data_IF_108039767991
#
_entry.id   IF_108039767991
#
_cell.length_a   1.000
_cell.length_b   1.000
_cell.length_c   1.000
_cell.angle_alpha   90.00
_cell.angle_beta   90.00
_cell.angle_gamma   90.00
#
_symmetry.space_group_name_H-M   'P 1'
#
loop_
_entity.id
_entity.type
_entity.pdbx_description
1 polymer ?
#
# COMPACT_ATOMS: atom_id res chain seq x y z
N UNK A 1 -38.91 -9.49 0.24
CA UNK A 1 -38.17 -9.88 -0.68
C UNK A 1 -38.17 -9.31 -2.11
N UNK A 2 -36.99 -8.71 -2.29
CA UNK A 2 -36.75 -7.92 -3.51
C UNK A 2 -35.54 -9.03 -3.84
N UNK A 3 -35.76 -9.01 -5.18
CA UNK A 3 -34.62 -9.81 -5.83
C UNK A 3 -33.59 -9.32 -6.39
N UNK A 4 -32.82 -10.46 -6.48
CA UNK A 4 -30.74 -9.91 -6.52
C UNK A 4 -31.03 -9.25 -7.60
N UNK A 5 -31.86 -9.21 -8.70
CA UNK A 5 -31.64 -8.21 -9.87
C UNK A 5 -32.02 -6.99 -10.04
N UNK A 6 -32.64 -6.31 -8.91
CA UNK A 6 -32.90 -4.96 -8.90
C UNK A 6 -31.94 -3.71 -9.22
N UNK A 7 -30.62 -3.97 -8.69
CA UNK A 7 -29.32 -3.28 -8.51
C UNK A 7 -29.46 -2.41 -9.88
N UNK A 8 -28.89 -1.19 -9.96
CA UNK A 8 -28.91 -0.94 -11.06
C UNK A 8 -27.34 -1.37 -12.09
N UNK A 9 -27.28 -1.92 -12.70
CA UNK A 9 -25.92 -2.18 -13.38
C UNK A 9 -25.36 -0.90 -14.08
N UNK A 10 -24.09 -0.43 -13.00
CA UNK A 10 -23.63 0.93 -13.47
C UNK A 10 -22.58 0.48 -14.18
N UNK A 11 -22.67 0.79 -15.47
CA UNK A 11 -22.58 0.55 -16.80
C UNK A 11 -21.20 1.56 -17.02
N UNK A 12 -20.99 2.92 -15.59
CA UNK A 12 -20.02 3.44 -16.02
C UNK A 12 -17.97 2.94 -16.14
N UNK A 13 -17.86 3.82 -16.71
CA UNK A 13 -16.18 3.48 -17.66
C UNK A 13 -15.11 3.30 -16.33
N UNK A 14 -14.67 2.40 -16.03
CA UNK A 14 -13.43 2.03 -14.62
C UNK A 14 -12.17 2.98 -15.98
N UNK A 15 -12.00 4.00 -14.96
CA UNK A 15 -10.98 4.50 -15.37
C UNK A 15 -9.82 4.61 -14.75
N UNK A 16 -8.55 3.97 -15.54
CA UNK A 16 -6.87 3.65 -14.95
C UNK A 16 -6.15 4.80 -14.69
N UNK A 17 -5.88 5.28 -13.31
CA UNK A 17 -5.15 6.23 -13.03
C UNK A 17 -4.03 5.95 -12.17
N UNK A 18 -2.84 6.25 -12.42
CA UNK A 18 -1.11 6.21 -11.51
C UNK A 18 -1.30 6.73 -10.69
N UNK A 19 -0.69 7.06 -9.53
CA UNK A 19 -0.14 8.07 -8.57
C UNK A 19 1.03 7.79 -7.85
N UNK A 20 1.88 8.50 -7.85
CA UNK A 20 3.62 8.27 -7.36
C UNK A 20 3.57 8.79 -6.34
N UNK A 21 4.30 7.85 -5.39
CA UNK A 21 4.92 8.20 -3.69
C UNK A 21 5.95 8.26 -4.02
N UNK A 22 6.48 9.43 -3.88
CA UNK A 22 8.07 10.11 -4.52
C UNK A 22 8.34 10.47 -3.18
N UNK A 23 9.67 9.81 -2.85
CA UNK A 23 10.35 10.24 -1.46
C UNK A 23 11.41 10.93 -1.92
N UNK A 24 11.72 12.12 -1.02
CA UNK A 24 13.47 12.90 -1.02
C UNK A 24 14.76 12.47 -0.24
N UNK A 25 15.18 12.30 -0.61
CA UNK A 25 16.56 12.17 0.02
C UNK A 25 16.65 11.86 1.70
N UNK A 26 15.88 13.16 2.56
CA UNK A 26 15.23 13.53 3.48
C UNK A 26 14.43 12.42 4.06
N UNK A 27 14.07 11.33 3.24
CA UNK A 27 12.91 10.32 3.83
C UNK A 27 11.69 11.19 4.07
N UNK A 28 10.87 12.24 3.41
CA UNK A 28 10.13 13.17 3.41
C UNK A 28 9.39 12.74 1.98
N UNK A 29 7.62 12.25 1.75
CA UNK A 29 6.97 11.91 0.64
C UNK A 29 6.23 13.24 0.17
N UNK A 30 6.50 13.95 -1.15
CA UNK A 30 6.06 14.37 -2.10
C UNK A 30 4.31 14.43 -1.96
N UNK A 31 3.32 15.26 -1.32
CA UNK A 31 2.12 15.88 -2.22
C UNK A 31 2.43 16.82 -2.74
N UNK A 32 0.96 16.99 -3.64
CA UNK A 32 0.59 18.78 -4.21
C UNK A 32 -0.76 18.46 -3.94
N UNK A 33 -0.77 20.08 -3.93
CA UNK A 33 -2.80 20.45 -3.94
C UNK A 33 -3.21 20.23 -5.48
N UNK A 34 -4.64 20.21 -5.45
CA UNK A 34 -5.30 20.04 -6.44
C UNK A 34 -5.61 21.28 -7.25
N UNK A 35 -5.80 21.58 -8.25
CA UNK A 35 -5.54 23.10 -9.09
C UNK A 35 -6.98 23.70 -9.19
N UNK A 36 -6.94 24.67 -9.50
CA UNK A 36 -8.31 25.36 -9.56
C UNK A 36 -8.85 24.60 -10.64
N UNK A 37 -10.15 24.31 -10.35
CA UNK A 37 -11.40 24.01 -11.51
C UNK A 37 -11.31 22.13 -11.54
N UNK A 38 -10.10 22.01 -11.44
CA UNK A 38 -10.37 20.22 -10.89
C UNK A 38 -11.37 19.68 -9.73
N UNK A 39 -12.01 18.86 -9.84
CA UNK A 39 -13.02 18.42 -8.61
C UNK A 39 -11.83 18.46 -7.29
N UNK A 40 -12.40 18.77 -6.04
CA UNK A 40 -11.84 19.22 -5.20
C UNK A 40 -10.48 19.90 -5.02
N UNK A 41 -10.55 20.71 -5.97
CA UNK A 41 -9.61 22.24 -5.39
C UNK A 41 -8.98 22.30 -4.40
N UNK A 42 -7.49 22.50 -4.42
CA UNK A 42 -6.75 22.89 -3.21
C UNK A 42 -6.98 21.67 -2.14
N UNK A 43 -7.26 20.63 -2.21
CA UNK A 43 -7.37 19.44 -2.03
C UNK A 43 -5.38 18.62 -1.70
N UNK A 44 -5.17 18.29 -0.84
CA UNK A 44 -3.81 17.96 -1.12
C UNK A 44 -3.71 16.18 -1.66
N UNK A 45 -2.93 15.45 -2.18
CA UNK A 45 -2.88 14.48 -3.00
C UNK A 45 -1.57 13.81 -3.48
N UNK A 46 -1.25 12.61 -3.71
CA UNK A 46 -0.29 12.01 -4.63
C UNK A 46 -0.63 12.50 -5.73
N UNK A 47 0.71 13.23 -6.85
CA UNK A 47 0.41 13.10 -8.00
C UNK A 47 0.55 12.35 -8.78
N UNK A 48 -0.22 12.48 -10.27
CA UNK A 48 -0.06 11.46 -10.65
C UNK A 48 -1.49 11.76 -11.93
N UNK A 49 -1.57 10.84 -12.74
CA UNK A 49 -2.99 10.86 -13.49
C UNK A 49 -3.78 10.00 -14.59
N UNK A 50 -4.13 10.34 -15.46
CA UNK A 50 -5.02 9.08 -16.41
C UNK A 50 -4.29 8.47 -16.71
N UNK A 51 -3.92 6.46 -17.33
CA UNK A 51 -3.41 6.18 -18.12
C UNK A 51 -4.13 6.52 -19.47
N UNK A 52 -3.25 6.77 -20.27
CA UNK A 52 -4.08 6.87 -22.05
C UNK A 52 -4.27 5.55 -22.81
N UNK A 53 -4.82 5.33 -23.70
CA UNK A 53 -5.02 4.03 -24.72
C UNK A 53 -3.69 3.79 -25.16
N UNK A 54 -3.61 2.38 -24.74
CA UNK A 54 -1.72 2.01 -25.16
C UNK A 54 -0.72 2.50 -24.26
N UNK A 55 -1.16 2.93 -23.26
CA UNK A 55 0.08 3.42 -22.66
C UNK A 55 0.37 2.48 -21.28
N UNK A 56 1.50 2.47 -20.70
CA UNK A 56 1.90 1.48 -19.71
C UNK A 56 1.39 2.56 -18.51
N UNK A 57 1.08 2.14 -17.37
CA UNK A 57 1.35 2.46 -15.77
C UNK A 57 2.40 3.27 -15.90
N UNK A 58 3.45 2.70 -16.01
CA UNK A 58 5.12 3.22 -15.57
C UNK A 58 5.17 4.54 -16.69
N UNK A 59 4.79 4.26 -17.87
CA UNK A 59 4.83 5.23 -18.60
C UNK A 59 3.96 6.55 -18.51
N UNK A 60 2.96 6.78 -18.25
CA UNK A 60 1.63 7.08 -17.77
C UNK A 60 2.31 7.89 -16.76
N UNK A 61 2.98 7.56 -15.62
CA UNK A 61 3.49 8.14 -14.75
C UNK A 61 4.50 8.73 -14.59
N UNK A 62 5.31 8.34 -15.36
CA UNK A 62 6.60 9.38 -15.99
C UNK A 62 6.35 10.24 -16.54
N UNK A 63 5.64 10.66 -17.31
CA UNK A 63 4.65 11.90 -18.59
C UNK A 63 4.05 12.65 -17.44
N UNK A 64 3.45 12.10 -16.44
CA UNK A 64 2.34 12.98 -15.54
C UNK A 64 3.26 13.75 -14.89
N UNK A 65 4.52 12.86 -14.05
CA UNK A 65 5.46 14.10 -13.16
C UNK A 65 6.39 14.47 -13.88
N UNK A 66 6.65 14.58 -15.62
CA UNK A 66 7.50 15.62 -16.24
C UNK A 66 6.48 16.79 -16.71
N UNK A 67 5.05 16.37 -17.14
CA UNK A 67 3.94 17.29 -17.08
C UNK A 67 3.97 18.43 -15.90
N UNK A 68 3.09 17.97 -14.88
CA UNK A 68 2.75 18.40 -14.22
C UNK A 68 4.08 18.64 -13.08
N UNK A 69 5.12 18.57 -13.00
CA UNK A 69 6.08 18.28 -11.44
C UNK A 69 7.48 18.78 -12.51
N UNK A 70 7.81 18.37 -13.47
CA UNK A 70 8.89 18.65 -14.38
C UNK A 70 10.37 17.95 -13.97
N UNK A 71 10.38 16.82 -13.25
CA UNK A 71 10.46 15.86 -12.87
C UNK A 71 10.96 14.60 -13.45
N UNK A 72 11.43 13.54 -13.75
CA UNK A 72 11.76 12.61 -14.57
C UNK A 72 11.88 11.09 -13.17
N UNK A 73 11.48 10.23 -13.46
CA UNK A 73 11.09 9.31 -12.90
C UNK A 73 11.85 8.08 -13.40
N UNK A 74 13.02 7.71 -12.93
CA UNK A 74 13.90 6.04 -13.65
C UNK A 74 13.59 5.02 -13.11
N UNK A 75 12.96 4.74 -12.39
CA UNK A 75 12.53 3.41 -11.60
C UNK A 75 11.34 3.84 -10.83
N UNK A 76 10.32 2.63 -10.76
CA UNK A 76 9.10 3.42 -10.11
C UNK A 76 8.44 1.79 -9.43
N UNK A 77 8.01 1.17 -8.34
CA UNK A 77 7.62 -0.04 -8.03
C UNK A 77 6.00 0.09 -8.07
N UNK A 78 5.59 -1.23 -8.55
CA UNK A 78 3.94 -1.03 -7.75
C UNK A 78 3.75 -0.66 -6.28
N UNK A 79 2.55 -0.62 -5.98
CA UNK A 79 2.85 -0.77 -4.09
C UNK A 79 1.34 -1.09 -3.52
N UNK A 80 0.24 0.08 -3.75
CA UNK A 80 -1.57 -0.60 -3.40
C UNK A 80 -2.33 -0.29 -4.90
N UNK A 81 -3.13 -0.64 -5.17
CA UNK A 81 -4.11 -0.66 -5.67
C UNK A 81 -5.36 -0.65 -4.85
N UNK A 82 -6.51 1.25 -5.53
CA UNK A 82 -7.21 1.31 -4.42
C UNK A 82 -8.73 1.38 -6.01
N UNK A 83 -9.89 0.64 -5.58
CA UNK A 83 -11.14 1.78 -6.25
C UNK A 83 -11.77 2.10 -5.45
N UNK A 84 -11.81 3.19 -6.15
CA UNK A 84 -13.17 4.24 -6.02
C UNK A 84 -14.25 4.60 -6.84
N UNK A 85 -15.12 4.68 -6.32
CA UNK A 85 -16.76 4.79 -7.32
C UNK A 85 -17.07 6.28 -6.94
N UNK A 86 -16.90 7.21 -7.37
CA UNK A 86 -17.59 8.32 -7.44
C UNK A 86 -18.84 8.38 -8.02
N UNK A 87 -19.54 9.50 -7.77
CA UNK A 87 -21.11 10.24 -8.51
C UNK A 87 -20.62 9.96 -9.58
N UNK A 88 -19.09 10.84 -10.06
CA UNK A 88 -19.14 10.92 -11.64
C UNK A 88 -17.92 10.42 -12.20
N UNK A 89 -17.56 9.52 -11.88
CA UNK A 89 -16.55 8.60 -12.38
C UNK A 89 -16.21 7.27 -11.78
N UNK A 90 -16.18 5.91 -11.54
CA UNK A 90 -15.06 4.81 -11.10
C UNK A 90 -13.68 5.19 -11.41
N UNK A 91 -12.75 4.90 -10.53
CA UNK A 91 -11.09 5.16 -10.67
C UNK A 91 -10.91 4.20 -9.88
N UNK A 92 -9.86 3.02 -11.08
CA UNK A 92 -8.60 2.15 -11.00
C UNK A 92 -7.14 2.52 -10.63
N UNK A 93 -7.03 2.96 -9.17
CA UNK A 93 -5.81 3.75 -8.68
C UNK A 93 -5.02 2.77 -8.38
N UNK A 94 -3.82 3.18 -9.35
CA UNK A 94 -2.37 2.09 -9.33
C UNK A 94 -1.67 3.02 -8.11
N UNK A 95 -0.97 2.63 -7.24
CA UNK A 95 0.21 3.64 -6.91
C UNK A 95 1.71 2.61 -6.88
N UNK A 96 2.61 3.87 -6.97
CA UNK A 96 3.54 3.53 -7.24
C UNK A 96 4.72 4.03 -6.34
N UNK A 97 5.44 3.16 -6.01
CA UNK A 97 6.74 3.86 -4.85
C UNK A 97 7.99 4.06 -5.35
N UNK A 98 8.52 5.29 -5.69
CA UNK A 98 9.57 6.07 -5.98
C UNK A 98 10.63 6.17 -4.82
N UNK A 99 11.81 5.45 -5.04
CA UNK A 99 12.40 5.86 -3.72
C UNK A 99 13.83 7.44 -4.34
N UNK A 100 14.24 7.93 -3.53
CA UNK A 100 15.12 9.02 -3.45
C UNK A 100 16.04 9.23 -4.76
N UNK A 101 16.56 7.50 -4.95
CA UNK A 101 17.70 7.79 -6.08
C UNK A 101 16.89 7.49 -7.49
N UNK A 102 15.31 7.45 -7.12
CA UNK A 102 14.91 6.93 -8.77
C UNK A 102 14.12 7.65 -9.16
N UNK A 103 14.42 8.84 -8.79
CA UNK A 103 14.00 10.37 -9.63
C UNK A 103 14.96 11.44 -9.86
N UNK A 104 14.99 12.47 -10.89
CA UNK A 104 15.72 13.78 -10.87
C UNK A 104 15.33 14.78 -11.59
N UNK A 105 15.65 15.67 -10.97
CA UNK A 105 15.22 16.69 -11.69
C UNK A 105 14.82 17.92 -10.80
N UNK A 106 14.05 18.84 -10.84
CA UNK A 106 13.74 20.63 -9.82
C UNK A 106 12.35 20.27 -10.05
N UNK A 107 11.38 20.19 -8.57
CA UNK A 107 10.34 20.61 -8.83
C UNK A 107 9.54 21.57 -9.22
N UNK A 108 9.02 21.76 -10.03
CA UNK A 108 8.07 22.83 -10.76
C UNK A 108 6.66 22.62 -10.45
N UNK A 109 6.11 23.89 -10.38
CA UNK A 109 4.52 23.75 -10.55
C UNK A 109 4.56 23.77 -12.09
N UNK A 110 3.85 22.98 -12.51
CA UNK A 110 3.73 23.33 -14.24
C UNK A 110 2.00 23.58 -14.39
N UNK A 111 1.08 23.46 -13.80
CA UNK A 111 0.10 23.61 -13.51
C UNK A 111 -0.60 24.49 -12.33
N UNK A 112 0.25 25.55 -11.49
CA UNK A 112 -0.21 26.58 -10.94
C UNK A 112 -0.80 25.35 -9.39
N UNK A 113 -0.11 24.13 -8.97
CA UNK A 113 -0.53 23.56 -8.22
C UNK A 113 0.66 24.00 -6.90
N UNK A 114 0.10 23.89 -5.76
CA UNK A 114 1.36 24.07 -4.79
C UNK A 114 1.85 22.35 -4.63
N UNK A 115 3.13 22.50 -4.20
CA UNK A 115 3.59 21.28 -3.63
C UNK A 115 4.43 21.22 -2.22
N UNK A 116 4.16 20.10 -1.99
CA UNK A 116 5.17 20.22 -0.05
C UNK A 116 5.60 18.64 0.27
N UNK A 117 6.86 18.80 0.89
CA UNK A 117 7.76 17.45 1.29
C UNK A 117 6.87 17.17 2.47
N UNK A 118 6.56 15.99 2.98
CA UNK A 118 5.68 15.73 4.72
C UNK A 118 6.26 14.14 4.58
N UNK A 119 6.73 14.79 6.03
CA UNK A 119 7.19 13.56 7.06
C UNK A 119 5.64 12.34 7.26
N UNK A 120 6.13 11.19 6.97
CA UNK A 120 4.85 10.45 7.06
C UNK A 120 4.61 10.45 8.62
N UNK A 121 3.39 10.23 9.22
CA UNK A 121 2.93 10.52 10.40
C UNK A 121 2.56 11.76 11.12
N UNK A 122 3.39 13.14 10.55
CA UNK A 122 2.95 14.56 10.72
C UNK A 122 2.81 15.13 9.27
N UNK A 123 1.72 15.05 8.63
CA UNK A 123 1.38 15.90 7.42
C UNK A 123 1.36 17.28 8.12
N UNK A 124 1.36 17.95 7.91
CA UNK A 124 1.42 19.70 7.73
C UNK A 124 0.55 20.37 6.90
N UNK A 125 -0.15 19.61 5.63
CA UNK A 125 -0.95 20.12 4.82
C UNK A 125 -2.58 19.25 4.83
N UNK A 126 -3.70 20.34 4.40
CA UNK A 126 -4.84 20.09 4.49
C UNK A 126 -5.60 21.36 3.89
N UNK A 127 -7.17 20.54 3.10
CA UNK A 127 -7.36 19.09 3.73
C UNK A 127 -6.85 17.92 2.37
N UNK A 128 -6.70 16.98 2.74
CA UNK A 128 -6.23 15.70 2.51
C UNK A 128 -7.31 15.27 1.74
N UNK A 129 -7.31 14.75 0.54
CA UNK A 129 -7.97 14.16 -0.51
C UNK A 129 -8.26 12.65 -0.12
N UNK A 130 -9.82 12.42 0.82
CA UNK A 130 -10.19 11.36 1.74
C UNK A 130 -9.71 9.92 1.06
N UNK A 131 -9.92 9.91 -0.46
CA UNK A 131 -9.37 8.69 -0.40
C UNK A 131 -7.70 8.18 -0.39
N UNK A 132 -6.57 9.27 0.12
CA UNK A 132 -5.83 9.19 0.38
C UNK A 132 -5.25 8.21 2.46
N UNK A 133 -6.30 8.32 2.66
CA UNK A 133 -6.29 8.30 4.29
C UNK A 133 -5.78 6.67 4.21
N UNK A 134 -6.02 5.95 3.74
CA UNK A 134 -5.43 4.53 3.94
C UNK A 134 -4.38 4.38 3.69
N UNK A 135 -3.71 5.30 1.71
CA UNK A 135 -2.02 5.11 1.74
C UNK A 135 -1.64 5.68 2.68
N UNK A 136 -2.03 6.94 3.27
CA UNK A 136 -1.16 7.55 4.25
C UNK A 136 -0.80 6.81 5.50
N UNK A 137 -1.40 6.04 5.93
CA UNK A 137 -1.90 5.34 7.35
C UNK A 137 -0.33 4.39 6.53
N UNK A 138 -0.63 3.55 5.47
CA UNK A 138 0.37 2.40 5.48
C UNK A 138 1.77 2.84 4.73
N UNK A 139 1.98 3.94 5.36
CA UNK A 139 3.35 5.04 4.53
C UNK A 139 4.13 4.98 6.23
N UNK A 140 3.02 4.70 7.79
CA UNK A 140 3.70 4.26 8.71
C UNK A 140 4.40 2.83 8.94
N UNK A 141 3.94 1.58 8.05
CA UNK A 141 4.23 0.58 8.17
C UNK A 141 5.85 0.67 7.80
N UNK A 142 6.98 0.09 8.38
CA UNK A 142 7.87 -0.47 7.92
C UNK A 142 8.16 -1.27 7.07
N UNK A 143 9.38 -0.92 5.87
CA UNK A 143 9.33 -1.73 4.77
C UNK A 143 10.52 -3.20 5.12
N UNK A 144 11.02 -2.53 6.53
CA UNK A 144 12.35 -3.68 6.82
C UNK A 144 11.94 -4.03 8.39
N UNK A 145 10.97 -5.07 8.38
CA UNK A 145 10.35 -5.90 9.91
C UNK A 145 11.34 -6.88 9.71
N UNK A 146 11.34 -7.48 11.59
CA UNK A 146 12.18 -8.53 11.67
C UNK A 146 10.89 -9.48 12.51
N UNK A 147 11.42 -10.89 13.19
CA UNK A 147 9.98 -11.54 13.96
C UNK A 147 9.71 -12.44 13.28
N UNK A 148 8.43 -12.78 14.04
CA UNK A 148 7.37 -14.21 13.86
C UNK A 148 6.15 -13.96 13.60
N UNK A 149 5.44 -14.69 13.52
CA UNK A 149 3.92 -14.53 13.89
C UNK A 149 3.82 -15.18 15.37
N UNK A 150 4.39 -15.68 15.70
CA UNK A 150 4.27 -16.43 17.46
C UNK A 150 4.85 -15.26 18.21
N UNK A 151 5.74 -14.57 18.08
CA UNK A 151 6.32 -13.10 18.91
C UNK A 151 5.99 -11.89 18.42
N UNK A 152 5.62 -11.75 17.38
CA UNK A 152 4.99 -10.65 16.62
C UNK A 152 6.61 -10.07 16.01
N UNK A 153 6.08 -8.82 15.36
CA UNK A 153 7.08 -8.18 13.83
C UNK A 153 7.52 -6.74 14.73
N UNK A 154 8.89 -6.62 14.57
CA UNK A 154 9.11 -5.53 14.80
C UNK A 154 9.89 -4.39 13.52
N UNK A 155 10.44 -3.52 13.42
CA UNK A 155 10.90 -2.79 12.68
C UNK A 155 11.11 -1.07 13.17
N UNK A 156 10.91 0.05 12.34
CA UNK A 156 12.07 1.06 12.69
C UNK A 156 11.14 1.89 11.68
N UNK A 157 10.46 3.16 11.72
CA UNK A 157 10.51 4.51 10.88
C UNK A 157 10.72 5.66 11.26
N UNK A 158 10.42 6.52 10.70
CA UNK A 158 10.73 8.04 11.31
C UNK A 158 9.70 8.29 12.18
N UNK A 159 8.91 7.54 12.87
CA UNK A 159 7.82 8.11 13.68
C UNK A 159 8.79 7.27 14.87
N UNK A 160 9.71 6.39 15.06
CA UNK A 160 10.50 5.36 15.72
C UNK A 160 10.49 4.00 15.39
N UNK A 161 10.08 3.13 17.15
CA UNK A 161 10.14 1.79 16.85
C UNK A 161 8.12 1.56 16.76
N UNK A 162 8.57 0.37 15.71
CA UNK A 162 7.12 0.21 15.59
C UNK A 162 7.00 -1.70 15.89
N UNK A 163 6.14 -1.74 16.71
CA UNK A 163 5.63 -3.21 16.91
C UNK A 163 4.36 -3.30 16.63
N UNK A 164 4.54 -4.75 16.31
CA UNK A 164 3.20 -5.72 16.36
C UNK A 164 3.15 -6.78 16.98
N UNK A 165 1.85 -7.23 17.77
CA UNK A 165 2.03 -7.83 18.63
C UNK A 165 1.04 -9.15 18.72
N UNK A 166 1.47 -10.27 18.84
CA UNK A 166 -0.25 -11.43 18.34
C UNK A 166 -0.93 -11.06 19.02
N UNK A 167 -2.43 -11.59 18.58
CA UNK A 167 -3.37 -11.23 19.43
C UNK A 167 -3.65 -12.01 20.69
N UNK A 168 -3.17 -12.87 20.99
CA UNK A 168 -2.96 -14.06 22.09
C UNK A 168 -2.21 -12.97 23.64
N UNK A 169 -1.32 -12.13 22.69
CA UNK A 169 -0.68 -11.25 23.72
C UNK A 169 -0.85 -10.05 23.93
N UNK A 170 -1.65 -9.92 23.48
CA UNK A 170 -2.24 -7.93 22.98
C UNK A 170 -2.69 -7.52 24.57
N UNK A 171 -2.39 -6.43 24.71
CA UNK A 171 -2.79 -5.43 26.12
C UNK A 171 -3.18 -4.11 25.43
N UNK A 172 -3.99 -3.19 25.93
CA UNK A 172 -4.55 -2.08 25.66
C UNK A 172 -3.12 -0.81 25.16
N UNK A 173 -2.62 -0.99 25.74
CA UNK A 173 -1.43 -0.11 25.33
C UNK A 173 -0.40 -0.58 24.05
N UNK A 174 -0.83 -1.74 23.36
CA UNK A 174 -0.12 -1.98 22.48
C UNK A 174 -1.26 -1.35 21.23
N UNK A 175 -0.66 -0.86 20.42
CA UNK A 175 -1.04 0.18 18.86
C UNK A 175 -1.37 -1.00 17.95
N UNK A 176 -0.52 -1.83 17.66
CA UNK A 176 -1.23 -2.66 16.10
C UNK A 176 -0.86 -4.44 17.12
N UNK A 177 -1.99 -5.12 16.24
CA UNK A 177 -2.11 -6.43 16.62
C UNK A 177 -2.08 -7.50 15.11
N UNK A 178 -1.22 -8.41 15.38
CA UNK A 178 -1.64 -9.54 14.47
C UNK A 178 -2.74 -10.33 14.69
N UNK A 179 -3.57 -10.87 14.16
CA UNK A 179 -4.53 -11.86 14.04
C UNK A 179 -4.67 -12.48 12.91
N UNK A 180 -4.58 -14.26 12.69
CA UNK A 180 -5.03 -15.20 11.94
C UNK A 180 -5.89 -15.11 11.60
N UNK A 181 -6.28 -15.08 9.88
CA UNK A 181 -7.22 -15.01 9.40
C UNK A 181 -8.72 -15.92 10.15
N UNK A 182 -8.69 -16.89 10.77
CA UNK A 182 -9.19 -18.28 10.76
C UNK A 182 -9.99 -17.57 12.14
N UNK A 183 -8.99 -16.75 13.59
CA UNK A 183 -9.15 -16.62 14.53
C UNK A 183 -9.76 -15.50 14.33
N UNK A 184 -9.87 -14.75 13.63
CA UNK A 184 -10.31 -12.83 13.14
C UNK A 184 -11.59 -13.57 12.86
N UNK A 185 -11.68 -14.58 11.84
CA UNK A 185 -13.30 -15.06 11.34
C UNK A 185 -14.43 -15.64 12.72
N UNK A 186 -13.27 -16.34 13.80
CA UNK A 186 -13.87 -16.86 14.79
C UNK A 186 -14.33 -15.86 16.01
N UNK A 187 -13.08 -14.88 16.02
CA UNK A 187 -13.38 -13.37 17.00
C UNK A 187 -14.58 -12.81 16.79
N UNK A 188 -15.44 -12.42 15.08
CA UNK A 188 -16.26 -12.41 14.89
C UNK A 188 -16.60 -10.87 15.21
N UNK A 189 -15.49 -10.20 15.03
CA UNK A 189 -15.36 -8.33 14.80
C UNK A 189 -14.23 -8.24 15.11
N UNK A 190 -13.84 -7.27 14.49
CA UNK A 190 -12.72 -6.31 14.43
C UNK A 190 -12.23 -5.74 16.05
N UNK A 191 -11.14 -6.06 15.77
CA UNK A 191 -10.20 -5.82 17.25
C UNK A 191 -10.21 -4.32 17.46
N UNK A 192 -10.32 -3.53 18.62
CA UNK A 192 -10.14 -2.00 18.52
C UNK A 192 -9.09 -1.55 18.84
N UNK A 193 -8.18 -2.04 17.83
CA UNK A 193 -6.47 -1.19 17.85
C UNK A 193 -6.20 -0.12 16.97
N UNK A 194 -5.22 0.56 16.93
CA UNK A 194 -4.84 1.53 15.44
C UNK A 194 -4.60 0.69 14.54
N UNK A 195 -3.78 -0.62 14.32
CA UNK A 195 -3.84 -1.10 13.27
C UNK A 195 -3.56 -2.50 13.32
N UNK A 196 -4.42 -3.18 12.75
CA UNK A 196 -5.00 -4.95 12.13
C UNK A 196 -4.19 -5.11 11.23
N UNK A 197 -3.36 -6.09 11.42
CA UNK A 197 -2.48 -7.31 10.78
C UNK A 197 -3.36 -8.38 10.92
N UNK A 198 -3.41 -8.92 9.29
CA UNK A 198 -3.73 -10.34 9.69
C UNK A 198 -3.01 -11.35 9.01
N UNK A 199 -2.96 -12.52 9.92
CA UNK A 199 -1.86 -13.52 9.38
C UNK A 199 -2.92 -14.29 8.26
N UNK A 200 -2.47 -14.18 6.78
CA UNK A 200 -2.95 -15.52 5.80
C UNK A 200 -2.18 -16.44 5.21
N UNK A 201 -2.46 -17.87 4.87
CA UNK A 201 -1.64 -18.80 4.31
C UNK A 201 -1.85 -18.87 2.93
N UNK A 202 -3.67 -18.21 2.25
CA UNK A 202 -3.56 -18.68 1.03
C UNK A 202 -4.32 -17.86 0.57
N UNK A 203 -4.56 -17.63 -0.75
CA UNK A 203 -5.15 -16.56 -1.84
C UNK A 203 -6.74 -16.11 -1.05
N UNK A 204 -7.54 -17.33 -0.15
CA UNK A 204 -8.86 -17.26 0.18
C UNK A 204 -9.30 -16.65 0.98
N UNK A 205 -7.79 -16.66 2.22
CA UNK A 205 -7.84 -16.52 3.62
C UNK A 205 -7.52 -14.74 3.27
N UNK A 206 -6.05 -14.33 2.12
CA UNK A 206 -6.22 -13.00 1.54
C UNK A 206 -7.61 -12.27 1.34
N UNK A 207 -7.85 -12.59 -0.06
CA UNK A 207 -9.45 -12.28 -0.16
C UNK A 207 -10.38 -12.33 1.17
N UNK A 208 -10.50 -12.47 2.07
CA UNK A 208 -11.37 -12.85 3.11
C UNK A 208 -10.96 -11.76 4.13
N UNK A 209 -9.87 -11.18 4.14
CA UNK A 209 -9.55 -10.14 5.11
C UNK A 209 -9.32 -9.03 4.69
N UNK A 210 -11.00 -8.11 4.03
CA UNK A 210 -11.23 -6.59 3.25
C UNK A 210 -10.73 -5.64 4.62
N UNK A 211 -10.76 -6.18 5.82
CA UNK A 211 -10.77 -4.68 7.07
C UNK A 211 -9.56 -4.84 7.03
N UNK A 212 -8.31 -5.93 6.95
CA UNK A 212 -6.77 -5.27 7.27
C UNK A 212 -6.28 -4.51 7.47
N UNK A 213 -5.52 -3.71 7.76
CA UNK A 213 -4.18 -2.61 7.43
C UNK A 213 -3.57 -3.13 6.83
N UNK A 214 -3.15 -4.14 7.18
CA UNK A 214 -1.72 -5.21 6.49
C UNK A 214 -2.08 -6.65 6.94
N UNK A 215 -2.00 -6.89 5.62
CA UNK A 215 -1.61 -8.34 5.56
C UNK A 215 -0.02 -9.16 5.29
N UNK A 216 -0.03 -9.97 6.40
CA UNK A 216 1.08 -10.80 6.59
C UNK A 216 0.76 -12.34 5.57
N UNK A 217 1.12 -12.84 4.59
CA UNK A 217 0.54 -13.75 4.27
C UNK A 217 1.99 -14.77 4.10
N UNK A 218 1.81 -15.93 4.89
CA UNK A 218 3.01 -16.80 5.19
C UNK A 218 2.72 -17.64 3.49
N UNK A 219 4.13 -17.75 3.25
CA UNK A 219 4.37 -18.60 2.11
C UNK A 219 5.11 -19.78 2.32
N UNK A 220 4.47 -21.48 2.78
CA UNK A 220 5.62 -22.47 3.11
C UNK A 220 6.11 -22.97 1.72
N UNK A 221 5.96 -23.10 0.67
CA UNK A 221 5.94 -23.85 -0.69
C UNK A 221 6.59 -22.96 -1.53
N UNK A 222 6.65 -23.04 -2.43
CA UNK A 222 6.73 -22.47 -4.15
C UNK A 222 5.73 -22.18 -4.61
N UNK A 223 4.63 -23.03 -4.32
CA UNK A 223 3.17 -22.76 -5.01
C UNK A 223 2.57 -21.42 -4.18
N UNK A 224 2.72 -21.43 -3.23
CA UNK A 224 2.26 -20.26 -2.71
C UNK A 224 3.26 -18.69 -2.77
N UNK A 225 4.66 -19.29 -2.70
CA UNK A 225 5.27 -18.13 -3.45
C UNK A 225 5.11 -17.52 -4.99
N UNK A 226 4.50 -17.98 -5.98
CA UNK A 226 3.86 -17.80 -7.01
C UNK A 226 2.96 -17.61 -7.18
N UNK A 227 2.59 -17.96 -6.39
CA UNK A 227 1.05 -17.39 -5.69
C UNK A 227 0.54 -15.65 -5.21
N UNK A 228 1.62 -15.43 -4.13
CA UNK A 228 2.13 -14.61 -3.94
C UNK A 228 3.01 -12.95 -5.00
N UNK A 229 3.57 -13.58 -6.15
CA UNK A 229 3.53 -12.88 -7.06
C UNK A 229 2.93 -12.24 -7.71
N UNK A 230 1.69 -13.49 -8.07
CA UNK A 230 0.40 -13.22 -9.36
C UNK A 230 -0.28 -11.98 -8.25
N UNK A 231 -1.07 -12.20 -7.30
CA UNK A 231 -1.77 -11.07 -6.52
C UNK A 231 -1.10 -9.87 -5.96
N UNK A 232 0.00 -10.14 -6.02
CA UNK A 232 0.97 -8.83 -6.28
C UNK A 232 0.67 -7.42 -7.67
N UNK A 233 1.40 -8.92 -8.57
CA UNK A 233 0.87 -8.32 -9.96
C UNK A 233 -0.50 -7.75 -10.60
N UNK A 234 -1.66 -8.28 -9.99
CA UNK A 234 -2.69 -8.35 -9.90
C UNK A 234 -3.22 -6.72 -9.18
N UNK A 235 -2.33 -6.65 -7.99
CA UNK A 235 -2.00 -5.07 -7.18
C UNK A 235 -2.84 -5.62 -5.34
N UNK A 236 -2.60 -4.82 -4.98
CA UNK A 236 -3.00 -5.27 -3.79
C UNK A 236 -3.38 -4.15 -3.02
N UNK A 237 -4.83 -4.06 -2.55
CA UNK A 237 -5.42 -3.09 -1.30
C UNK A 237 -4.53 -2.65 -0.47
N UNK A 238 -3.87 -3.12 0.65
CA UNK A 238 -3.05 -2.98 1.56
C UNK A 238 -1.85 -3.55 1.44
N UNK A 239 -0.38 -3.13 2.43
CA UNK A 239 0.44 -3.63 2.64
C UNK A 239 0.77 -5.36 2.61
N UNK A 240 1.46 -5.93 1.86
CA UNK A 240 1.19 -7.26 1.72
C UNK A 240 2.66 -7.40 2.35
N UNK A 241 3.26 -8.28 3.40
CA UNK A 241 4.07 -8.28 4.29
C UNK A 241 4.20 -10.16 3.64
N UNK A 242 5.52 -10.51 3.41
CA UNK A 242 5.66 -12.37 2.68
C UNK A 242 6.77 -12.56 3.59
N UNK A 243 6.51 -13.58 4.41
CA UNK A 243 6.58 -14.35 5.60
C UNK A 243 6.86 -16.04 5.14
N UNK A 244 8.12 -15.99 4.96
CA UNK A 244 8.74 -17.30 4.14
C UNK A 244 9.85 -17.63 5.11
N UNK A 245 10.41 -18.99 5.16
CA UNK A 245 11.15 -19.62 5.47
C UNK A 245 12.91 -18.85 4.71
N UNK A 246 13.71 -19.07 4.85
CA UNK A 246 15.25 -18.57 4.81
C UNK A 246 15.15 -18.77 3.13
N UNK A 247 15.09 -20.49 2.45
CA UNK A 247 15.24 -20.93 1.07
C UNK A 247 14.50 -19.76 0.04
N UNK A 248 13.02 -20.04 0.65
CA UNK A 248 12.05 -19.20 -0.67
C UNK A 248 12.57 -18.10 -0.28
N UNK A 249 12.60 -17.42 0.70
CA UNK A 249 12.92 -15.95 0.83
C UNK A 249 14.11 -15.56 -0.11
N UNK A 250 15.05 -16.24 -0.47
CA UNK A 250 16.23 -16.26 -0.80
C UNK A 250 16.11 -16.33 -2.56
N UNK A 251 15.09 -17.01 -2.95
CA UNK A 251 14.60 -17.40 -4.12
C UNK A 251 13.92 -16.07 -4.59
N UNK A 252 13.05 -16.13 -3.31
CA UNK A 252 11.79 -15.01 -4.38
C UNK A 252 12.11 -13.39 -3.97
N UNK A 253 12.73 -12.93 -2.52
CA UNK A 253 12.75 -11.80 -2.80
C UNK A 253 12.46 -10.93 -3.74
N UNK A 254 13.26 -10.65 -4.37
CA UNK A 254 13.84 -9.75 -4.94
C UNK A 254 12.50 -9.76 -6.18
N UNK A 255 11.72 -10.97 -6.73
CA UNK A 255 10.84 -10.82 -7.25
C UNK A 255 9.54 -10.07 -6.60
N UNK A 256 9.60 -10.66 -4.97
CA UNK A 256 8.23 -10.02 -4.85
C UNK A 256 8.18 -8.24 -4.59
N UNK A 257 9.84 -8.36 -4.04
CA UNK A 257 9.61 -6.87 -4.00
C UNK A 257 9.60 -5.75 -4.85
N UNK A 258 10.16 -6.46 -6.29
CA UNK A 258 10.06 -5.57 -7.32
C UNK A 258 8.33 -5.55 -8.02
N UNK A 259 7.49 -6.54 -7.52
CA UNK A 259 6.08 -6.82 -8.05
C UNK A 259 5.20 -5.64 -6.85
N UNK A 260 6.08 -5.28 -5.70
CA UNK A 260 5.11 -4.36 -4.70
C UNK A 260 5.07 -5.07 -3.58
N UNK A 261 5.84 -5.93 -3.05
CA UNK A 261 5.63 -6.73 -1.64
C UNK A 261 6.00 -5.47 -0.42
N UNK A 262 5.54 -5.35 0.54
CA UNK A 262 5.70 -3.97 1.44
C UNK A 262 7.15 -4.22 1.88
N UNK A 263 7.34 -5.52 2.56
CA UNK A 263 8.39 -6.33 2.97
C UNK A 263 8.53 -7.41 2.80
N UNK A 264 9.61 -7.88 3.26
CA UNK A 264 9.94 -9.48 3.18
C UNK A 264 10.52 -10.10 4.61
N UNK A 265 10.26 -10.99 5.23
CA UNK A 265 10.53 -11.43 6.62
C UNK A 265 11.02 -12.40 6.08
N UNK A 266 11.96 -12.98 6.82
CA UNK A 266 12.90 -15.02 7.04
C UNK A 266 11.87 -15.18 8.09
N UNK A 267 11.09 -16.00 8.12
CA UNK A 267 10.28 -16.69 9.79
C UNK A 267 11.75 -17.86 9.67
N UNK A 268 12.13 -17.57 10.89
CA UNK A 268 13.33 -18.09 11.72
C UNK A 268 12.62 -19.27 12.72
N UNK A 269 12.77 -20.44 11.64
CA UNK A 269 12.75 -21.73 12.89
C UNK A 269 13.17 -21.71 14.18
N UNK A 270 12.43 -21.36 15.61
CA UNK A 270 12.60 -21.57 16.52
C UNK A 270 13.29 -23.25 16.65
N UNK A 271 14.36 -23.82 16.50
CA UNK A 271 15.17 -24.53 16.74
C UNK A 271 15.26 -24.82 17.95
N UNK A 272 14.26 -25.94 18.71
CA UNK A 272 14.68 -26.41 19.72
C UNK A 272 15.98 -27.67 19.54
N UNK A 273 16.71 -27.10 19.78
CA UNK A 273 18.44 -27.37 19.98
C UNK A 273 18.52 -28.27 21.52
#
# INVERSE_FOLDING_TARGET
MLKENDMPQDDRPLLRVVAGVVLNGQGDYLLASRPEGKPYAGYWEFAGGKVEPQESELDALKREFEEELGIHIHHATPWLTKIHMYEHAHVHLRFFRVKAGDWSGTLQAKEGQSWSWQKAGDFTVSPMLPANGPVLAALAVPTELAGSAETGFTGENRMGDYRVVPFAMWEPAHKHCLIGAEALKHYGRRPQVESLWVLVENAEQFAGAPDADVVVWRSACEESAERVLQVLREGVGVPLVVLAEECLSEKYRSAWLEAGAHAVVNERQTGWA
#
